data_IF_603187486963
#
_entry.id   IF_603187486963
#
_cell.length_a   1.000
_cell.length_b   1.000
_cell.length_c   1.000
_cell.angle_alpha   90.00
_cell.angle_beta   90.00
_cell.angle_gamma   90.00
#
_symmetry.space_group_name_H-M   'P 1'
#
loop_
_entity.id
_entity.type
_entity.pdbx_description
1 polymer ?
#
# COMPACT_ATOMS: atom_id res chain seq x y z
N UNK A 1 2.70 14.92 -16.07
CA UNK A 1 1.10 14.86 -15.90
C UNK A 1 0.37 13.92 -15.15
N UNK A 2 -0.15 14.06 -13.91
CA UNK A 2 -0.53 13.42 -12.52
C UNK A 2 -1.82 13.01 -13.46
N UNK A 3 -2.19 11.62 -13.28
CA UNK A 3 -3.31 10.71 -13.68
C UNK A 3 -3.92 10.20 -12.41
N UNK A 4 -5.15 10.55 -12.17
CA UNK A 4 -5.87 9.26 -10.91
C UNK A 4 -7.05 9.12 -11.60
N UNK A 5 -7.09 7.84 -11.14
CA UNK A 5 -8.38 6.84 -11.86
C UNK A 5 -9.05 6.64 -10.24
N UNK A 6 -10.19 6.66 -10.40
CA UNK A 6 -11.09 6.11 -9.53
C UNK A 6 -11.38 4.75 -9.60
N UNK A 7 -11.59 3.17 -8.45
CA UNK A 7 -12.12 2.28 -9.00
C UNK A 7 -13.22 2.18 -7.78
N UNK A 8 -14.03 1.84 -7.93
CA UNK A 8 -15.04 1.77 -6.64
C UNK A 8 -15.50 0.32 -5.84
N UNK A 9 -14.94 -1.05 -7.02
CA UNK A 9 -15.35 -2.00 -6.31
C UNK A 9 -14.40 -3.14 -6.92
N UNK A 10 -14.40 -3.82 -6.00
CA UNK A 10 -12.62 -5.29 -5.81
C UNK A 10 -12.90 -5.88 -7.46
N UNK A 11 -13.95 -6.21 -8.02
CA UNK A 11 -14.42 -6.46 -9.30
C UNK A 11 -14.04 -5.40 -10.13
N UNK A 12 -13.96 -4.17 -10.66
CA UNK A 12 -13.60 -3.40 -11.79
C UNK A 12 -12.01 -3.01 -11.30
N UNK A 13 -11.48 -3.14 -9.72
CA UNK A 13 -10.12 -2.94 -9.76
C UNK A 13 -9.58 -4.44 -10.08
N UNK A 14 -10.48 -5.55 -10.50
CA UNK A 14 -9.56 -6.81 -10.93
C UNK A 14 -9.52 -6.72 -12.47
N UNK A 15 -11.00 -6.09 -12.81
CA UNK A 15 -10.55 -5.96 -14.28
C UNK A 15 -9.56 -5.36 -14.87
N UNK A 16 -9.49 -3.81 -14.29
CA UNK A 16 -8.58 -3.12 -14.59
C UNK A 16 -7.27 -3.63 -14.61
N UNK A 17 -6.98 -4.21 -13.34
CA UNK A 17 -5.48 -4.18 -13.35
C UNK A 17 -5.28 -5.61 -14.39
N UNK A 18 -6.06 -6.45 -14.46
CA UNK A 18 -6.13 -7.50 -15.91
C UNK A 18 -5.63 -7.16 -17.10
N UNK A 19 -6.70 -6.61 -18.12
CA UNK A 19 -6.82 -5.92 -18.67
C UNK A 19 -6.65 -4.48 -19.32
N UNK A 20 -6.70 -3.67 -18.87
CA UNK A 20 -6.34 -2.46 -19.16
C UNK A 20 -5.43 -1.71 -18.45
N UNK A 21 -4.56 -1.54 -17.03
CA UNK A 21 -3.37 -1.17 -17.21
C UNK A 21 -2.27 -1.15 -17.86
N UNK A 22 -1.97 -2.56 -18.28
CA UNK A 22 -0.84 -3.01 -19.53
C UNK A 22 -0.76 -2.11 -20.42
N UNK A 23 -1.89 -1.66 -21.09
CA UNK A 23 -2.45 -0.62 -22.50
C UNK A 23 -2.36 0.57 -22.09
N UNK A 24 -2.63 1.36 -20.71
CA UNK A 24 -2.53 2.74 -20.17
C UNK A 24 -0.96 2.88 -20.03
N UNK A 25 -0.09 1.72 -19.47
CA UNK A 25 1.39 2.17 -19.09
C UNK A 25 1.96 2.17 -20.26
N UNK A 26 1.27 1.27 -21.40
CA UNK A 26 2.32 1.72 -22.86
C UNK A 26 1.98 2.87 -23.08
N UNK A 27 0.33 3.32 -23.55
CA UNK A 27 0.52 4.88 -23.94
C UNK A 27 0.90 5.75 -23.48
N UNK A 28 1.17 5.84 -22.28
CA UNK A 28 1.29 6.82 -21.08
C UNK A 28 2.94 6.74 -20.06
N UNK A 29 3.49 6.02 -20.44
CA UNK A 29 4.35 5.60 -20.27
C UNK A 29 5.00 6.20 -18.36
N UNK A 30 3.88 5.66 -17.65
CA UNK A 30 4.20 5.80 -16.17
C UNK A 30 5.33 5.38 -15.79
N UNK A 31 5.77 6.20 -14.38
CA UNK A 31 6.93 5.67 -13.94
C UNK A 31 6.79 5.38 -12.58
N UNK A 32 5.72 5.64 -12.23
CA UNK A 32 5.10 5.08 -10.85
C UNK A 32 3.64 5.03 -10.85
N UNK A 33 2.68 4.20 -10.04
CA UNK A 33 1.40 3.84 -10.14
C UNK A 33 1.49 3.57 -8.86
N UNK A 34 0.62 4.28 -8.11
CA UNK A 34 -0.04 3.88 -6.49
C UNK A 34 -1.72 4.00 -6.98
N UNK A 35 -1.45 2.55 -5.76
CA UNK A 35 -2.94 2.36 -5.54
C UNK A 35 -2.86 2.82 -4.03
N UNK A 36 -4.02 3.61 -3.84
CA UNK A 36 -4.25 3.50 -2.70
C UNK A 36 -5.51 2.53 -2.39
N UNK A 37 -5.66 1.86 -0.32
CA UNK A 37 -6.55 1.62 -0.24
C UNK A 37 -6.87 0.29 -0.50
N UNK A 38 -5.70 -0.54 -1.38
CA UNK A 38 -6.09 -1.59 -1.86
C UNK A 38 -6.65 -2.65 -0.46
N UNK A 39 -6.72 -2.49 0.39
CA UNK A 39 -7.44 -3.60 1.51
C UNK A 39 -8.88 -3.44 1.36
N UNK A 40 -9.38 -2.10 1.20
CA UNK A 40 -10.26 -1.48 1.20
C UNK A 40 -11.24 -2.56 0.23
N UNK A 41 -10.90 -2.40 -1.05
CA UNK A 41 -11.64 -3.09 -2.24
C UNK A 41 -11.82 -4.77 -1.22
N UNK A 42 -11.37 -5.28 -0.31
CA UNK A 42 -12.08 -6.53 0.53
C UNK A 42 -12.79 -6.19 1.09
N UNK A 43 -13.01 -4.92 1.67
CA UNK A 43 -14.26 -4.37 3.03
C UNK A 43 -15.67 -4.69 2.25
N UNK A 44 -15.39 -4.55 1.03
CA UNK A 44 -16.82 -4.42 -0.30
C UNK A 44 -17.10 -5.58 -0.42
N UNK A 45 -16.78 -6.88 0.13
CA UNK A 45 -16.93 -8.00 -0.45
C UNK A 45 -17.19 -9.24 0.34
N UNK A 46 -18.59 -10.15 0.23
CA UNK A 46 -19.22 -10.90 1.34
C UNK A 46 -18.79 -11.48 1.95
N UNK A 47 -17.28 -12.08 1.11
CA UNK A 47 -16.99 -13.42 1.85
C UNK A 47 -15.18 -12.98 0.74
N UNK A 48 -14.73 -12.30 1.34
CA UNK A 48 -13.09 -11.78 1.50
C UNK A 48 -12.08 -13.04 1.58
N UNK A 49 -12.00 -13.57 2.49
CA UNK A 49 -10.99 -14.59 2.42
C UNK A 49 -11.00 -15.54 1.30
N UNK A 50 -12.03 -15.28 0.52
CA UNK A 50 -11.97 -16.40 -0.51
C UNK A 50 -11.67 -15.58 -1.66
N UNK A 51 -11.67 -14.49 -1.87
CA UNK A 51 -10.88 -13.98 -3.04
C UNK A 51 -9.35 -13.37 -3.10
N UNK A 52 -8.67 -14.42 -1.74
CA UNK A 52 -7.34 -14.32 -1.94
C UNK A 52 -6.62 -14.93 -2.86
N UNK A 53 -7.13 -15.37 -3.96
CA UNK A 53 -6.67 -16.36 -5.13
C UNK A 53 -6.90 -14.91 -6.02
N UNK A 54 -7.89 -14.11 -5.82
CA UNK A 54 -7.68 -13.20 -6.96
C UNK A 54 -7.07 -12.17 -6.81
N UNK A 55 -6.83 -11.87 -5.16
CA UNK A 55 -5.51 -11.26 -4.76
C UNK A 55 -3.93 -11.31 -5.24
N UNK A 56 -3.86 -12.49 -4.74
CA UNK A 56 -2.38 -13.35 -5.66
C UNK A 56 -2.36 -12.93 -6.97
N UNK A 57 -3.56 -13.25 -7.99
CA UNK A 57 -3.05 -13.00 -9.56
C UNK A 57 -3.02 -11.47 -9.61
N UNK A 58 -3.90 -10.30 -9.14
CA UNK A 58 -3.19 -8.79 -9.29
C UNK A 58 -2.11 -8.37 -8.59
N UNK A 59 -1.40 -9.44 -7.72
CA UNK A 59 -0.19 -8.64 -7.03
C UNK A 59 0.79 -9.56 -8.52
N UNK A 60 0.64 -10.83 -9.18
CA UNK A 60 1.48 -11.02 -10.22
C UNK A 60 0.97 -10.15 -11.50
N UNK A 61 -0.17 -9.33 -11.59
CA UNK A 61 -0.10 -8.41 -12.69
C UNK A 61 0.92 -7.44 -12.66
N UNK A 62 1.05 -6.66 -11.35
CA UNK A 62 1.43 -5.76 -10.54
C UNK A 62 2.98 -5.62 -11.00
N UNK A 63 3.51 -7.06 -10.29
CA UNK A 63 4.60 -8.04 -10.73
C UNK A 63 5.52 -7.84 -12.22
N UNK A 64 4.59 -8.10 -13.11
CA UNK A 64 4.85 -8.09 -14.27
C UNK A 64 5.04 -6.44 -14.93
N UNK A 65 4.11 -5.90 -14.53
CA UNK A 65 4.16 -4.43 -14.67
C UNK A 65 5.61 -3.63 -14.52
N UNK A 66 6.14 -3.76 -13.00
CA UNK A 66 7.43 -3.67 -12.99
C UNK A 66 8.38 -3.76 -13.44
N UNK A 67 8.14 -5.09 -13.87
CA UNK A 67 9.45 -6.18 -14.73
C UNK A 67 9.71 -5.28 -15.72
N UNK A 68 7.91 -5.17 -16.40
CA UNK A 68 8.11 -5.25 -18.06
C UNK A 68 8.87 -3.32 -18.35
N UNK A 69 8.28 -2.57 -17.38
CA UNK A 69 7.78 -1.73 -17.91
C UNK A 69 8.73 -0.44 -16.60
N UNK A 70 9.90 -1.53 -15.99
CA UNK A 70 10.60 -0.57 -15.14
C UNK A 70 9.56 0.38 -14.19
N UNK A 71 8.44 0.28 -14.10
CA UNK A 71 8.07 0.91 -13.58
C UNK A 71 7.88 1.21 -11.66
N UNK A 72 7.29 1.66 -11.08
CA UNK A 72 7.18 1.64 -9.42
C UNK A 72 6.20 1.45 -8.76
N UNK A 73 5.32 0.72 -8.55
CA UNK A 73 4.02 0.17 -7.83
C UNK A 73 4.00 0.37 -6.11
N UNK A 74 3.29 1.37 -5.59
CA UNK A 74 3.41 1.49 -4.57
C UNK A 74 1.58 1.26 -4.04
N UNK A 75 1.97 0.72 -3.42
CA UNK A 75 0.55 0.10 -2.51
C UNK A 75 0.20 0.46 -1.28
N UNK A 76 -0.94 0.96 -1.27
CA UNK A 76 -0.95 1.92 0.46
C UNK A 76 -2.48 1.40 1.34
N UNK A 77 -1.79 0.63 2.12
CA UNK A 77 -3.04 0.17 3.05
C UNK A 77 -3.48 0.73 3.99
N UNK A 78 -5.17 0.72 4.35
CA UNK A 78 -5.08 1.93 5.30
C UNK A 78 -5.66 1.01 6.99
N UNK A 79 -4.57 0.30 7.57
CA UNK A 79 -4.61 -0.93 8.80
C UNK A 79 -5.76 -0.37 9.49
N UNK A 80 -7.10 -0.49 9.29
CA UNK A 80 -8.24 0.09 10.01
C UNK A 80 -8.81 -0.56 11.20
N UNK A 81 -8.12 -1.52 11.59
CA UNK A 81 -8.01 -1.81 12.81
C UNK A 81 -6.63 -2.44 13.53
N UNK A 82 -5.69 -1.92 14.67
CA UNK A 82 -4.75 -2.21 14.95
C UNK A 82 -4.32 -3.82 15.71
N UNK A 83 -5.69 -4.19 16.43
CA UNK A 83 -5.08 -5.11 16.82
C UNK A 83 -4.93 -6.62 16.55
N UNK A 84 -4.78 -6.70 15.43
CA UNK A 84 -4.26 -7.87 14.36
C UNK A 84 -3.17 -7.76 13.40
N UNK A 85 -3.05 -6.51 13.55
CA UNK A 85 -1.63 -6.25 12.49
C UNK A 85 -0.56 -7.05 12.83
N UNK A 86 -0.32 -7.12 13.63
CA UNK A 86 0.91 -8.13 14.64
C UNK A 86 0.59 -9.27 15.08
N UNK A 87 1.03 -10.29 14.34
CA UNK A 87 0.96 -12.04 15.61
C UNK A 87 1.69 -11.64 16.22
N UNK A 88 1.71 -12.52 17.70
CA UNK A 88 2.91 -13.07 18.59
C UNK A 88 4.41 -12.88 18.45
N UNK A 89 4.36 -12.69 17.22
CA UNK A 89 6.08 -12.81 16.60
C UNK A 89 6.25 -11.55 16.19
N UNK A 90 5.50 -10.28 16.23
CA UNK A 90 6.00 -9.25 15.14
C UNK A 90 5.85 -9.41 13.82
N UNK A 91 5.26 -10.57 13.70
CA UNK A 91 5.39 -10.64 11.62
C UNK A 91 3.63 -9.63 11.24
N UNK A 92 3.57 -8.68 10.11
CA UNK A 92 2.57 -7.90 9.59
C UNK A 92 1.80 -9.03 9.56
N UNK A 93 0.50 -8.99 9.82
CA UNK A 93 -0.56 -9.94 10.05
C UNK A 93 -2.17 -9.17 8.87
N UNK A 94 -2.26 -9.54 7.76
CA UNK A 94 -3.56 -8.91 7.15
C UNK A 94 -4.51 -9.86 7.54
N UNK A 95 -5.70 -9.67 7.93
CA UNK A 95 -6.66 -10.45 8.37
C UNK A 95 -7.11 -11.09 6.72
N UNK A 96 -7.52 -10.23 5.84
CA UNK A 96 -8.01 -10.94 4.38
C UNK A 96 -6.75 -11.70 3.94
N UNK A 97 -5.65 -10.99 3.66
CA UNK A 97 -4.75 -11.43 2.58
C UNK A 97 -3.77 -12.62 3.10
N UNK A 98 -3.85 -12.98 4.40
CA UNK A 98 -3.02 -13.70 5.10
C UNK A 98 -1.40 -13.31 5.82
N UNK A 99 -0.60 -14.25 6.04
CA UNK A 99 0.71 -14.70 5.89
C UNK A 99 1.10 -14.04 4.55
N UNK A 100 0.32 -14.38 3.18
CA UNK A 100 1.01 -14.42 2.20
C UNK A 100 1.40 -12.83 1.86
N UNK A 101 0.59 -11.84 2.76
CA UNK A 101 0.89 -10.32 2.44
C UNK A 101 2.53 -10.20 2.86
N UNK A 102 3.37 -10.99 3.77
CA UNK A 102 4.54 -10.55 3.78
C UNK A 102 5.60 -10.45 2.79
N UNK A 103 4.81 -11.51 1.67
CA UNK A 103 5.76 -11.86 0.72
C UNK A 103 5.36 -11.11 -1.34
N UNK A 104 4.69 -10.31 -0.68
CA UNK A 104 3.85 -9.33 -1.92
C UNK A 104 4.85 -8.08 -1.98
N UNK A 105 4.91 -7.74 -1.16
CA UNK A 105 5.96 -6.70 -1.66
C UNK A 105 7.61 -6.32 -1.19
N UNK A 106 8.10 -5.83 -2.43
CA UNK A 106 9.84 -5.90 -2.14
C UNK A 106 10.26 -5.15 -0.77
N UNK A 107 9.39 -4.22 -0.50
CA UNK A 107 9.73 -3.24 0.67
C UNK A 107 8.62 -2.94 1.43
N UNK A 108 8.21 -2.67 2.56
CA UNK A 108 7.19 -2.07 3.32
C UNK A 108 7.88 -1.64 4.21
N UNK A 109 6.62 -0.42 4.42
CA UNK A 109 7.16 0.69 5.58
C UNK A 109 5.48 0.81 6.44
N UNK A 110 5.90 1.06 7.62
CA UNK A 110 4.64 1.34 8.87
C UNK A 110 4.78 2.95 8.88
N UNK A 111 3.41 3.47 8.93
CA UNK A 111 3.48 5.06 9.07
C UNK A 111 2.78 4.87 10.28
N UNK A 112 2.94 5.88 11.13
CA UNK A 112 2.45 5.66 12.97
C UNK A 112 2.14 7.56 13.01
N UNK A 113 0.86 7.64 13.33
CA UNK A 113 0.60 8.91 13.91
C UNK A 113 1.52 9.49 15.60
N UNK A 114 1.90 10.04 15.67
CA UNK A 114 2.28 10.64 17.29
C UNK A 114 1.73 12.00 17.42
N UNK A 115 1.71 12.44 18.80
CA UNK A 115 1.44 13.42 19.08
C UNK A 115 1.45 14.70 18.26
N UNK A 116 1.20 15.75 18.29
CA UNK A 116 0.97 17.05 17.50
C UNK A 116 1.00 16.97 16.67
N UNK A 117 0.28 15.99 15.44
CA UNK A 117 0.46 15.78 13.73
C UNK A 117 1.70 15.28 13.26
N UNK A 118 2.93 14.75 14.32
CA UNK A 118 3.77 13.91 13.38
C UNK A 118 3.31 12.66 13.39
N UNK A 119 4.21 12.33 12.25
CA UNK A 119 4.25 11.00 11.69
C UNK A 119 5.63 10.42 11.87
N UNK A 120 5.76 9.17 12.07
CA UNK A 120 6.93 8.18 11.99
C UNK A 120 6.82 6.86 10.61
N UNK A 121 7.91 7.24 10.14
CA UNK A 121 8.16 5.85 9.50
C UNK A 121 8.93 5.14 10.14
N UNK A 122 8.23 3.88 9.64
CA UNK A 122 9.34 2.52 9.93
C UNK A 122 9.22 1.55 8.81
N UNK A 123 10.42 0.65 8.93
CA UNK A 123 10.73 0.13 7.84
C UNK A 123 9.77 -1.48 8.26
N UNK A 124 9.82 -2.45 7.52
CA UNK A 124 9.13 -3.51 8.10
C UNK A 124 10.40 -4.65 9.32
N UNK A 125 11.34 -4.07 9.15
CA UNK A 125 12.20 -4.87 10.56
C UNK A 125 11.79 -3.88 11.57
N UNK A 126 11.13 -2.96 12.06
CA UNK A 126 10.85 -2.00 12.91
C UNK A 126 11.31 -0.81 13.44
N UNK A 127 12.41 -0.57 12.10
CA UNK A 127 13.67 0.29 12.21
C UNK A 127 13.43 1.59 11.93
N UNK A 128 13.56 2.73 12.77
CA UNK A 128 12.93 3.92 12.22
C UNK A 128 13.81 4.87 11.14
N UNK A 129 12.89 5.25 10.53
CA UNK A 129 13.28 5.94 9.38
C UNK A 129 13.19 7.23 9.66
N UNK A 130 12.15 7.81 9.86
CA UNK A 130 11.88 9.60 9.50
C UNK A 130 10.69 10.10 10.32
N UNK A 131 10.63 11.47 10.39
CA UNK A 131 9.79 11.68 10.86
C UNK A 131 9.56 12.76 10.62
N UNK A 132 7.85 12.91 10.11
CA UNK A 132 7.28 14.14 9.26
C UNK A 132 6.13 15.01 10.02
N UNK A 133 5.91 16.11 9.33
CA UNK A 133 4.29 16.55 9.39
C UNK A 133 3.33 16.58 8.33
N UNK A 134 2.39 16.35 8.22
CA UNK A 134 1.25 16.71 6.98
C UNK A 134 0.69 17.75 7.28
N UNK A 135 1.21 18.81 7.24
CA UNK A 135 0.26 20.64 7.49
C UNK A 135 -0.91 20.71 6.21
N UNK A 136 -1.38 21.75 6.24
CA UNK A 136 -2.76 22.59 5.59
C UNK A 136 -2.35 22.07 4.11
N UNK A 137 -3.05 21.56 3.55
CA UNK A 137 -3.30 21.13 2.08
C UNK A 137 -2.16 20.41 1.56
N UNK A 138 -2.37 19.03 2.45
CA UNK A 138 -1.44 18.04 2.41
C UNK A 138 -0.05 17.66 1.93
N UNK A 139 0.74 19.19 2.37
CA UNK A 139 1.99 19.41 2.74
C UNK A 139 2.55 18.77 3.64
N UNK A 140 3.98 18.24 3.20
CA UNK A 140 4.64 17.30 3.57
C UNK A 140 6.22 18.12 4.70
N UNK A 141 6.34 18.15 5.42
CA UNK A 141 7.73 18.95 6.27
C UNK A 141 8.45 17.50 7.11
N UNK A 142 9.47 17.18 6.86
CA UNK A 142 10.52 16.78 7.29
C UNK A 142 10.49 17.22 8.37
N UNK A 143 10.89 16.47 10.03
CA UNK A 143 11.12 17.03 11.19
C UNK A 143 12.58 16.67 11.21
N UNK A 144 13.60 17.52 11.68
CA UNK A 144 14.91 17.03 11.92
C UNK A 144 15.27 16.38 13.61
N UNK A 145 15.66 15.36 13.42
CA UNK A 145 16.09 13.96 14.11
C UNK A 145 16.48 14.59 15.17
N UNK A 146 17.40 15.52 15.94
CA UNK A 146 17.60 16.09 17.35
C UNK A 146 16.53 16.19 17.91
N UNK A 147 15.25 15.86 18.27
CA UNK A 147 14.16 16.16 19.27
C UNK A 147 12.97 15.14 19.73
N UNK A 148 13.69 13.76 19.35
CA UNK A 148 12.46 12.96 19.65
C UNK A 148 12.76 11.72 20.53
N UNK A 149 14.08 12.13 21.02
CA UNK A 149 14.58 11.49 22.52
C UNK A 149 13.76 11.88 23.54
N UNK A 150 12.73 12.11 23.86
CA UNK A 150 11.89 12.02 25.24
C UNK A 150 10.79 10.87 25.52
#
# INVERSE_FOLDING_TARGET
MLWILRLNTFFEFRIFMAKQLSYLINLYSFKCIVVDSFDAFLYTENKPREKRKDVTNIIQCMRNIIFKHKSKVIIVNNLFNNKDIFDSNFLLYNKYFGYKWLYYANKKFIIRKKLCGNRVIYSSSSEFLKTFKITGFAQITFVSNKNIEK
#
